data_IF_594677961344
#
_entry.id   IF_594677961344
#
_cell.length_a   1.000
_cell.length_b   1.000
_cell.length_c   1.000
_cell.angle_alpha   90.00
_cell.angle_beta   90.00
_cell.angle_gamma   90.00
#
_symmetry.space_group_name_H-M   'P 1'
#
loop_
_entity.id
_entity.type
_entity.pdbx_description
1 polymer ?
#
# COMPACT_ATOMS: atom_id res chain seq x y z
N UNK A 1 -3.07 -18.89 -4.35
CA UNK A 1 -3.77 -17.94 -3.58
C UNK A 1 -4.04 -16.63 -3.18
N UNK A 2 -4.68 -15.54 -2.99
CA UNK A 2 -4.93 -14.20 -3.04
C UNK A 2 -4.34 -13.76 -2.23
N UNK A 3 -2.99 -13.19 -2.32
CA UNK A 3 -2.68 -12.44 -1.57
C UNK A 3 -2.39 -10.85 -1.12
N UNK A 4 -3.04 -10.41 -0.31
CA UNK A 4 -2.78 -8.68 0.21
C UNK A 4 -1.53 -8.37 0.93
N UNK A 5 -0.88 -7.63 0.06
CA UNK A 5 0.33 -7.08 1.10
C UNK A 5 0.14 -5.55 1.70
N UNK A 6 0.05 -5.27 2.53
CA UNK A 6 0.14 -3.72 3.00
C UNK A 6 1.06 -3.35 3.52
N UNK A 7 1.77 -2.09 2.78
CA UNK A 7 3.20 -1.53 3.45
C UNK A 7 3.29 -0.22 3.06
N UNK A 8 4.23 0.88 3.84
CA UNK A 8 4.40 2.26 3.42
C UNK A 8 5.40 2.37 2.19
N UNK A 9 5.78 1.29 1.97
CA UNK A 9 7.17 1.58 0.77
C UNK A 9 7.35 0.65 -0.51
N UNK A 10 7.26 0.68 -1.14
CA UNK A 10 7.54 -0.08 -2.74
C UNK A 10 8.04 0.66 -4.05
N UNK A 11 8.74 -0.07 -4.66
CA UNK A 11 9.58 0.81 -5.67
C UNK A 11 7.96 1.28 -6.39
N UNK A 12 8.57 2.78 -6.81
CA UNK A 12 9.80 3.23 -7.37
C UNK A 12 10.82 3.96 -6.36
N UNK A 13 10.61 3.66 -4.98
CA UNK A 13 11.29 3.75 -4.17
C UNK A 13 12.63 2.89 -3.94
N UNK A 14 13.48 3.79 -3.71
CA UNK A 14 15.04 2.99 -3.45
C UNK A 14 15.61 2.85 -2.11
N UNK A 15 14.66 2.71 -1.10
CA UNK A 15 14.89 2.49 0.21
C UNK A 15 15.30 0.84 -0.23
N UNK A 16 16.06 0.61 0.79
CA UNK A 16 15.87 -0.73 1.71
C UNK A 16 14.58 -1.65 1.83
N UNK A 17 13.75 -0.93 2.39
CA UNK A 17 12.34 -1.56 2.66
C UNK A 17 11.50 -1.56 1.86
N UNK A 18 11.83 -0.59 0.22
CA UNK A 18 11.15 -0.95 -1.02
C UNK A 18 11.45 -2.13 -1.44
N UNK A 19 13.28 -2.41 -1.57
CA UNK A 19 14.02 -3.59 -2.28
C UNK A 19 13.53 -4.32 -2.08
N UNK A 20 13.80 -5.19 -0.31
CA UNK A 20 12.77 -6.03 0.17
C UNK A 20 11.61 -6.66 -0.33
N UNK A 21 10.63 -5.74 -0.28
CA UNK A 21 9.38 -5.66 -0.49
C UNK A 21 9.13 -6.24 -1.92
N UNK A 22 9.62 -5.51 -3.00
CA UNK A 22 10.30 -6.00 -4.61
C UNK A 22 10.21 -7.26 -4.38
N UNK A 23 11.58 -7.89 -3.78
CA UNK A 23 11.74 -9.02 -3.89
C UNK A 23 11.02 -10.09 -3.30
N UNK A 24 10.20 -9.91 -2.32
CA UNK A 24 9.56 -10.50 -1.54
C UNK A 24 8.33 -10.78 -2.76
N UNK A 25 7.84 -9.89 -2.89
CA UNK A 25 7.03 -9.71 -3.93
C UNK A 25 7.14 -10.98 -5.17
N UNK A 26 8.64 -10.86 -6.22
CA UNK A 26 8.63 -11.53 -6.80
C UNK A 26 8.66 -13.27 -6.09
N UNK A 27 8.73 -13.36 -5.23
CA UNK A 27 8.85 -14.56 -4.56
C UNK A 27 7.54 -15.58 -4.24
N UNK A 28 6.37 -14.23 -4.37
CA UNK A 28 5.23 -14.59 -3.94
C UNK A 28 4.81 -15.43 -5.20
N UNK A 29 4.87 -14.27 -6.22
CA UNK A 29 4.32 -14.47 -7.96
C UNK A 29 5.38 -15.82 -7.95
N UNK A 30 6.55 -16.00 -8.18
CA UNK A 30 7.15 -17.55 -8.28
C UNK A 30 6.60 -19.02 -7.66
N UNK A 31 6.14 -18.52 -6.21
CA UNK A 31 5.27 -19.41 -6.12
C UNK A 31 3.70 -19.84 -6.72
N UNK A 32 3.35 -18.79 -7.64
CA UNK A 32 2.10 -19.00 -8.19
C UNK A 32 1.06 -18.24 -7.28
N UNK A 33 1.31 -17.29 -6.33
CA UNK A 33 0.17 -16.43 -5.86
C UNK A 33 -0.12 -15.38 -6.63
N UNK A 34 -1.50 -14.83 -6.54
CA UNK A 34 -1.73 -13.66 -7.03
C UNK A 34 -1.36 -12.62 -5.55
N UNK A 35 -0.67 -11.80 -6.03
CA UNK A 35 -0.39 -10.49 -5.38
C UNK A 35 -0.54 -9.42 -5.49
N UNK A 36 -1.52 -8.46 -4.29
CA UNK A 36 -1.90 -7.04 -4.77
C UNK A 36 -1.25 -6.32 -3.43
N UNK A 37 -0.74 -5.51 -3.42
CA UNK A 37 0.03 -4.55 -2.91
C UNK A 37 -0.62 -3.12 -2.91
N UNK A 38 -0.84 -3.23 -1.70
CA UNK A 38 -1.56 -1.49 -1.06
C UNK A 38 -0.54 -0.92 -0.21
N UNK A 39 -0.19 0.61 -0.96
CA UNK A 39 0.73 1.81 -0.59
C UNK A 39 -0.23 3.22 -0.52
N UNK A 40 -0.08 3.55 0.78
CA UNK A 40 -0.37 5.26 0.69
C UNK A 40 0.44 6.06 0.03
N UNK A 41 -0.17 6.82 -0.69
CA UNK A 41 0.72 8.19 -1.83
C UNK A 41 0.13 9.23 -1.63
N UNK A 42 0.81 9.68 -1.04
CA UNK A 42 0.36 11.76 -1.46
C UNK A 42 0.54 12.32 -2.55
N UNK A 43 1.55 12.06 -3.71
CA UNK A 43 1.95 12.62 -5.29
C UNK A 43 0.74 11.93 -5.66
N UNK A 44 0.17 11.29 -6.12
CA UNK A 44 -1.16 10.81 -6.97
C UNK A 44 -2.14 12.13 -7.13
N UNK A 45 -2.53 12.12 -8.44
CA UNK A 45 -3.17 13.30 -8.69
C UNK A 45 -4.52 12.64 -7.98
N UNK A 46 -5.11 11.34 -8.27
CA UNK A 46 -6.16 10.82 -8.25
C UNK A 46 -6.56 10.16 -6.71
N UNK A 47 -7.47 9.42 -6.56
CA UNK A 47 -7.92 8.59 -5.68
C UNK A 47 -7.45 7.60 -5.57
N UNK A 48 -7.19 6.71 -6.75
CA UNK A 48 -5.83 5.54 -6.52
C UNK A 48 -5.61 5.42 -7.88
N UNK A 49 -4.23 4.98 -7.69
CA UNK A 49 -3.56 4.33 -9.08
C UNK A 49 -2.97 2.49 -8.95
N UNK A 50 -3.39 2.17 -9.78
CA UNK A 50 -3.59 0.23 -10.31
C UNK A 50 -2.24 0.25 -11.06
N UNK A 51 -1.28 -0.12 -10.75
CA UNK A 51 -0.08 -0.69 -11.82
C UNK A 51 0.22 -1.98 -11.73
N UNK A 52 0.56 -2.90 -12.99
CA UNK A 52 1.20 -3.81 -13.33
C UNK A 52 2.89 -3.62 -12.21
N UNK A 53 4.00 -4.53 -11.52
CA UNK A 53 4.76 -4.67 -11.42
C UNK A 53 5.44 -5.65 -11.46
N UNK A 54 6.16 -6.13 -12.35
CA UNK A 54 6.81 -7.53 -12.28
C UNK A 54 5.67 -8.98 -12.44
N UNK A 55 4.24 -8.82 -12.85
CA UNK A 55 3.30 -9.40 -12.63
C UNK A 55 2.73 -9.33 -11.02
N UNK A 56 3.05 -8.38 -10.36
CA UNK A 56 2.14 -7.92 -8.33
C UNK A 56 1.20 -6.70 -9.33
N UNK A 57 0.07 -6.87 -8.87
CA UNK A 57 -0.66 -5.72 -8.81
C UNK A 57 -0.44 -4.43 -7.64
N UNK A 58 0.04 -3.53 -7.72
CA UNK A 58 0.65 -2.67 -7.39
C UNK A 58 -1.01 -1.38 -7.18
N UNK A 59 -1.29 -1.07 -6.23
CA UNK A 59 -2.13 0.15 -5.99
C UNK A 59 -1.84 1.10 -5.10
N UNK A 60 -1.78 2.07 -5.65
CA UNK A 60 -1.54 3.17 -4.71
C UNK A 60 -2.54 4.18 -4.33
N UNK A 61 -2.87 4.24 -3.02
CA UNK A 61 -4.24 4.55 -2.33
C UNK A 61 -3.98 5.96 -2.07
N UNK A 62 -4.68 7.18 -2.34
CA UNK A 62 -4.15 8.77 -2.10
C UNK A 62 -4.28 8.57 -0.48
N UNK A 63 -3.58 9.50 0.35
CA UNK A 63 -2.89 9.69 1.38
C UNK A 63 -2.61 10.72 2.27
N UNK A 64 -2.85 11.05 3.06
CA UNK A 64 -2.49 12.77 3.67
C UNK A 64 -0.68 12.52 3.81
N UNK A 65 -0.31 13.75 3.62
CA UNK A 65 0.82 13.39 3.51
C UNK A 65 1.60 13.31 5.08
N UNK A 66 2.27 12.25 5.66
CA UNK A 66 3.20 12.28 6.67
C UNK A 66 4.78 12.28 7.01
N UNK A 67 4.98 12.30 6.18
CA UNK A 67 6.74 12.78 5.83
C UNK A 67 7.07 14.11 6.01
N UNK A 68 7.71 14.63 5.98
CA UNK A 68 8.50 15.81 5.79
C UNK A 68 7.40 17.01 6.15
N UNK A 69 6.95 16.89 7.25
CA UNK A 69 5.83 18.10 7.69
C UNK A 69 5.92 18.19 9.38
N UNK A 70 5.35 19.20 9.73
CA UNK A 70 5.37 19.19 11.54
C UNK A 70 4.69 18.33 12.28
N UNK A 71 4.80 18.38 13.60
CA UNK A 71 4.18 16.97 14.54
C UNK A 71 2.92 17.58 14.43
N UNK A 72 2.34 18.39 14.16
CA UNK A 72 0.68 18.37 14.53
C UNK A 72 0.14 17.94 13.32
N UNK A 73 0.30 18.08 12.22
CA UNK A 73 -0.04 17.83 10.77
C UNK A 73 0.19 16.06 10.70
N UNK A 74 1.76 15.83 10.85
CA UNK A 74 1.77 14.50 10.39
C UNK A 74 1.03 13.46 11.50
N UNK A 75 0.74 14.05 13.15
CA UNK A 75 -0.09 12.79 13.83
C UNK A 75 -1.41 13.11 12.80
N UNK A 76 -2.53 14.11 12.72
CA UNK A 76 -3.49 13.99 11.63
C UNK A 76 -3.82 13.25 10.54
N UNK A 77 -2.45 13.53 9.94
CA UNK A 77 -2.69 12.81 8.39
C UNK A 77 -2.10 11.29 9.18
N UNK A 78 -0.96 10.75 9.87
CA UNK A 78 -1.52 9.48 10.20
C UNK A 78 -2.52 8.41 10.76
N UNK A 79 -3.39 9.81 11.61
CA UNK A 79 -4.84 9.02 11.95
C UNK A 79 -5.85 8.93 11.17
N UNK A 80 -6.05 10.04 10.08
CA UNK A 80 -6.52 9.83 8.81
C UNK A 80 -6.36 9.04 7.76
N UNK A 81 -4.95 8.56 7.65
CA UNK A 81 -4.21 7.69 6.76
C UNK A 81 -5.08 6.45 6.46
N UNK A 82 -5.98 5.34 7.59
CA UNK A 82 -6.66 4.46 7.43
C UNK A 82 -8.05 4.61 6.93
N UNK A 83 -8.17 5.22 7.01
CA UNK A 83 -10.05 5.54 6.74
C UNK A 83 -9.99 6.22 4.88
N UNK A 84 -8.86 7.42 5.09
CA UNK A 84 -8.68 7.58 3.58
C UNK A 84 -8.41 6.48 2.25
N UNK A 85 -7.51 5.59 3.50
CA UNK A 85 -6.87 4.60 2.16
C UNK A 85 -8.01 3.61 2.10
N UNK A 86 -8.98 3.36 3.17
CA UNK A 86 -9.53 2.65 3.00
C UNK A 86 -10.91 3.23 2.50
N UNK A 87 -11.62 4.68 2.29
CA UNK A 87 -12.00 4.72 1.28
C UNK A 87 -12.00 4.92 0.18
N UNK A 88 -10.69 5.32 -0.26
CA UNK A 88 -10.05 5.25 -2.12
C UNK A 88 -10.48 3.47 -2.22
N UNK A 89 -10.10 2.73 -1.57
CA UNK A 89 -9.54 1.16 -2.09
C UNK A 89 -11.24 0.88 -2.59
N UNK A 90 -12.35 1.49 -1.41
CA UNK A 90 -13.47 1.11 -1.90
C UNK A 90 -13.77 1.60 -3.35
N UNK A 91 -13.11 2.54 -4.32
CA UNK A 91 -13.53 3.54 -5.01
C UNK A 91 -12.82 2.77 -6.07
N UNK A 92 -11.91 1.38 -5.62
CA UNK A 92 -11.14 0.94 -6.73
C UNK A 92 -11.87 -0.23 -7.05
N UNK A 93 -11.30 -0.69 -8.31
CA UNK A 93 -12.06 -1.75 -8.93
C UNK A 93 -11.43 -3.47 -8.03
N UNK A 94 -11.03 -2.99 -6.95
CA UNK A 94 -10.48 -4.03 -6.05
C UNK A 94 -11.68 -3.66 -4.61
N UNK A 95 -12.20 -3.07 -4.67
CA UNK A 95 -13.80 -3.00 -3.63
C UNK A 95 -14.19 -4.16 -3.41
N UNK A 96 -14.76 -5.29 -4.25
CA UNK A 96 -15.25 -6.49 -4.46
C UNK A 96 -14.27 -7.56 -4.02
N UNK A 97 -12.71 -7.09 -4.00
CA UNK A 97 -11.90 -8.46 -4.30
C UNK A 97 -11.60 -9.25 -3.05
N UNK A 98 -11.88 -10.42 -2.78
CA UNK A 98 -11.64 -11.24 -1.72
C UNK A 98 -10.27 -11.33 -1.52
N UNK A 99 -9.32 -11.88 -0.73
CA UNK A 99 -7.90 -12.26 -0.02
C UNK A 99 -8.37 -13.38 0.69
N UNK A 100 -6.96 -14.49 0.55
CA UNK A 100 -6.91 -15.62 1.19
C UNK A 100 -6.37 -15.03 2.14
N UNK A 101 -5.21 -13.83 2.09
CA UNK A 101 -4.40 -13.81 3.28
C UNK A 101 -3.97 -12.59 3.55
N UNK A 102 -3.70 -11.92 4.02
CA UNK A 102 -3.45 -10.33 4.69
C UNK A 102 -1.82 -10.20 4.81
N UNK A 103 -0.83 -9.88 4.53
CA UNK A 103 0.37 -9.51 4.57
C UNK A 103 0.75 -7.82 5.33
N UNK A 104 1.03 -7.76 6.87
CA UNK A 104 1.49 -6.34 7.49
C UNK A 104 3.09 -6.10 7.09
N UNK A 105 3.73 -5.45 6.46
CA UNK A 105 4.84 -5.14 6.32
C UNK A 105 5.14 -3.80 6.71
N UNK A 106 5.48 -3.51 8.37
CA UNK A 106 6.08 -2.46 8.45
C UNK A 106 4.97 -1.22 8.51
N UNK A 107 3.66 -1.42 8.36
CA UNK A 107 3.01 -0.07 8.01
C UNK A 107 3.15 1.22 9.14
N UNK A 108 2.57 2.49 9.18
CA UNK A 108 2.22 3.68 10.23
C UNK A 108 1.88 2.13 11.30
N UNK A 109 1.89 2.88 12.42
CA UNK A 109 1.26 2.52 13.77
C UNK A 109 0.19 2.91 13.74
N UNK A 110 -0.33 3.83 12.79
CA UNK A 110 -1.77 4.34 13.21
C UNK A 110 -2.29 3.78 11.56
N UNK A 111 -2.08 2.84 10.94
CA UNK A 111 -2.28 1.73 10.19
C UNK A 111 -3.85 0.54 9.97
N UNK A 112 -3.97 1.16 11.75
CA UNK A 112 -5.03 0.15 12.49
C UNK A 112 -5.80 1.03 13.43
N UNK A 113 -7.08 1.24 13.46
CA UNK A 113 -7.58 2.02 14.76
C UNK A 113 -6.82 2.34 15.75
#
# INVERSE_FOLDING_TARGET
MRLVLIADTFPPLTTSGAVQLRDLAGEFIRQGHDLTVLIPSHTISGQFVVEDFDGTTVVRLRAPQTKDIGYVKRTLGELFMPFVMLFHLRQSPLANHTWDGIIWYSPSIFLAP
#
